data_IF_006666367464
#
_entry.id   IF_006666367464
#
_cell.length_a   1.000
_cell.length_b   1.000
_cell.length_c   1.000
_cell.angle_alpha   90.00
_cell.angle_beta   90.00
_cell.angle_gamma   90.00
#
_symmetry.space_group_name_H-M   'P 1'
#
loop_
_entity.id
_entity.type
_entity.pdbx_description
1 polymer ?
#
# COMPACT_ATOMS: atom_id res chain seq x y z
N UNK A 1 -20.05 -2.87 -4.30
CA UNK A 1 -20.51 -1.06 -4.92
C UNK A 1 -19.13 -1.22 -5.58
N UNK A 2 -19.26 -1.22 -7.36
CA UNK A 2 -17.97 -1.03 -8.06
C UNK A 2 -17.32 0.00 -8.21
N UNK A 3 -16.48 0.28 -7.84
CA UNK A 3 -15.67 1.54 -7.62
C UNK A 3 -15.19 1.52 -9.13
N UNK A 4 -15.78 2.06 -10.22
CA UNK A 4 -15.10 2.33 -11.25
C UNK A 4 -13.96 3.59 -11.54
N UNK A 5 -12.81 3.37 -11.15
CA UNK A 5 -11.79 4.61 -11.40
C UNK A 5 -11.44 5.00 -12.44
N UNK A 6 -11.73 5.99 -13.48
CA UNK A 6 -11.10 6.19 -14.38
C UNK A 6 -9.33 5.95 -14.83
N UNK A 7 -9.13 6.03 -15.99
CA UNK A 7 -8.12 5.66 -16.02
C UNK A 7 -6.97 7.22 -15.77
N UNK A 8 -7.81 7.96 -15.62
CA UNK A 8 -6.63 9.82 -15.52
C UNK A 8 -6.69 9.23 -13.71
N UNK A 9 -7.76 9.22 -13.30
CA UNK A 9 -8.20 8.63 -11.58
C UNK A 9 -6.92 7.66 -11.20
N UNK A 10 -6.38 6.48 -12.09
CA UNK A 10 -5.82 5.76 -11.63
C UNK A 10 -4.33 5.75 -12.12
N UNK A 11 -4.27 6.81 -12.63
CA UNK A 11 -2.84 7.13 -13.02
C UNK A 11 -2.11 8.65 -12.31
N UNK A 12 -3.23 8.73 -11.73
CA UNK A 12 -3.20 10.05 -10.87
C UNK A 12 -2.63 9.49 -9.50
N UNK A 13 -3.45 8.42 -9.18
CA UNK A 13 -3.17 7.42 -8.24
C UNK A 13 -1.63 6.71 -7.44
N UNK A 14 -1.65 6.03 -8.98
CA UNK A 14 -0.52 5.21 -9.03
C UNK A 14 0.46 5.65 -10.45
N UNK A 15 1.77 5.94 -9.69
CA UNK A 15 2.98 6.28 -10.00
C UNK A 15 4.29 5.47 -9.88
N UNK A 16 4.25 4.86 -11.59
CA UNK A 16 5.38 3.73 -10.91
C UNK A 16 6.82 3.93 -12.05
N UNK A 17 8.19 3.96 -11.01
CA UNK A 17 9.40 4.13 -11.37
C UNK A 17 9.97 3.12 -12.06
N UNK A 18 10.95 3.32 -12.77
CA UNK A 18 11.58 1.97 -12.81
C UNK A 18 13.19 2.46 -12.82
N UNK A 19 14.04 1.91 -11.22
CA UNK A 19 15.25 2.33 -11.00
C UNK A 19 16.01 0.91 -11.28
N UNK A 20 16.96 0.75 -12.53
CA UNK A 20 17.37 -0.33 -12.93
C UNK A 20 16.82 -1.68 -12.96
N UNK A 21 16.66 -2.52 -12.38
CA UNK A 21 15.87 -3.82 -12.87
C UNK A 21 14.97 -4.06 -11.51
N UNK A 22 14.81 -3.19 -11.03
CA UNK A 22 13.41 -2.92 -9.69
C UNK A 22 12.74 -1.85 -9.64
N UNK A 23 11.50 -1.94 -9.66
CA UNK A 23 10.57 -1.07 -10.02
C UNK A 23 10.54 -0.07 -8.34
N UNK A 24 9.76 1.45 -8.48
CA UNK A 24 9.05 2.05 -7.37
C UNK A 24 7.61 2.56 -7.56
N UNK A 25 6.78 2.09 -6.79
CA UNK A 25 5.27 2.40 -6.64
C UNK A 25 4.50 4.07 -5.70
N UNK A 26 4.67 4.70 -6.29
CA UNK A 26 4.01 6.08 -5.31
C UNK A 26 1.93 5.41 -5.50
N UNK A 27 1.62 5.54 -3.88
CA UNK A 27 0.38 5.28 -4.23
C UNK A 27 -0.45 6.57 -3.50
N UNK A 28 -0.80 7.59 -4.64
CA UNK A 28 -1.33 8.82 -3.89
C UNK A 28 -2.91 8.69 -3.30
N UNK A 29 -3.73 9.78 -2.75
CA UNK A 29 -4.29 9.19 -2.32
C UNK A 29 -5.04 8.14 -1.87
N UNK A 30 -4.30 7.15 -1.32
CA UNK A 30 -4.65 5.83 -1.13
C UNK A 30 -5.04 5.86 0.48
N UNK A 31 -5.99 5.35 0.79
CA UNK A 31 -6.54 5.04 2.78
C UNK A 31 -5.12 4.17 3.25
N UNK A 32 -4.35 4.49 4.33
CA UNK A 32 -3.45 3.47 4.89
C UNK A 32 -4.27 2.50 5.67
N UNK A 33 -5.86 2.54 6.04
CA UNK A 33 -5.94 1.35 6.45
C UNK A 33 -6.86 0.43 5.51
N UNK A 34 -6.88 0.60 4.21
CA UNK A 34 -7.03 0.00 2.69
C UNK A 34 -5.30 -0.79 2.30
N UNK A 35 -4.69 0.01 2.80
CA UNK A 35 -3.16 -0.38 2.49
C UNK A 35 -2.84 -1.59 3.59
N UNK A 36 -3.35 -1.17 4.77
CA UNK A 36 -3.28 -2.45 6.09
C UNK A 36 -3.80 -3.52 6.15
N UNK A 37 -5.36 -3.14 5.14
CA UNK A 37 -6.24 -4.72 5.38
C UNK A 37 -5.50 -5.63 3.87
N UNK A 38 -5.03 -5.11 3.21
CA UNK A 38 -4.18 -5.59 2.01
C UNK A 38 -3.06 -6.28 2.72
N UNK A 39 -2.34 -5.81 2.92
CA UNK A 39 -1.39 -6.73 3.76
C UNK A 39 -1.38 -6.74 5.33
N UNK A 40 -2.50 -7.45 5.89
CA UNK A 40 -2.96 -7.33 7.33
C UNK A 40 -1.77 -8.62 8.20
N UNK A 41 -1.83 -9.70 7.79
CA UNK A 41 -1.48 -10.64 8.30
C UNK A 41 0.25 -10.94 7.66
N UNK A 42 0.82 -10.15 6.70
CA UNK A 42 2.05 -10.32 6.11
C UNK A 42 3.15 -9.98 7.13
N UNK A 43 4.39 -10.58 7.12
CA UNK A 43 5.62 -10.55 8.11
C UNK A 43 6.39 -9.18 7.57
N UNK A 44 6.15 -8.10 8.64
CA UNK A 44 7.40 -6.49 8.24
C UNK A 44 8.55 -6.91 9.25
N UNK A 45 9.42 -6.72 8.80
CA UNK A 45 10.71 -6.31 9.61
C UNK A 45 10.72 -4.61 9.86
N UNK A 46 11.04 -4.57 10.90
CA UNK A 46 11.52 -3.02 11.19
C UNK A 46 10.14 -2.55 11.40
N UNK A 47 8.80 -2.82 11.56
CA UNK A 47 7.28 -2.03 11.22
C UNK A 47 7.75 -1.07 12.52
N UNK A 48 7.45 0.15 11.92
CA UNK A 48 6.83 1.35 12.55
C UNK A 48 5.70 1.86 12.46
N UNK A 49 4.63 2.45 13.08
CA UNK A 49 3.14 2.58 13.13
C UNK A 49 3.06 3.86 14.18
N UNK A 50 2.15 4.81 13.26
CA UNK A 50 1.88 5.87 14.44
C UNK A 50 0.24 5.92 13.84
N UNK A 51 -0.18 5.65 15.12
CA UNK A 51 -1.47 6.05 14.61
C UNK A 51 -2.73 6.35 15.92
N UNK A 52 -4.19 6.88 15.91
CA UNK A 52 -4.81 7.28 16.74
C UNK A 52 -6.20 6.71 17.09
N UNK A 53 -6.76 6.55 17.95
CA UNK A 53 -8.39 6.55 18.54
C UNK A 53 -9.40 7.23 17.86
N UNK A 54 -10.24 7.13 17.11
CA UNK A 54 -11.09 8.35 16.37
C UNK A 54 -11.92 8.95 17.78
N UNK A 55 -12.37 7.35 18.96
CA UNK A 55 -12.89 8.42 19.98
C UNK A 55 -12.07 8.69 21.10
N UNK A 56 -10.71 8.54 21.19
CA UNK A 56 -9.58 9.54 21.96
C UNK A 56 -8.74 9.84 22.06
N UNK A 57 -8.41 11.09 22.04
CA UNK A 57 -7.43 11.97 21.91
C UNK A 57 -5.62 11.53 22.16
N UNK A 58 -5.88 10.02 22.12
CA UNK A 58 -4.60 9.75 22.69
C UNK A 58 -3.63 9.32 20.86
N UNK A 59 -2.60 9.65 20.67
CA UNK A 59 -1.81 9.09 19.97
C UNK A 59 -0.56 8.32 20.49
N UNK A 60 -0.52 6.85 19.08
CA UNK A 60 0.07 5.81 19.42
C UNK A 60 1.14 5.58 18.31
N UNK A 61 2.67 5.60 19.09
CA UNK A 61 3.63 5.63 18.28
C UNK A 61 4.46 4.41 18.58
N UNK A 62 4.77 3.07 18.14
CA UNK A 62 5.46 1.65 18.14
C UNK A 62 6.34 1.42 16.97
N UNK A 63 7.56 0.95 17.31
CA UNK A 63 8.35 0.17 16.51
C UNK A 63 8.58 -1.36 16.99
N UNK A 64 8.16 -1.99 16.53
CA UNK A 64 8.19 -3.24 16.50
C UNK A 64 8.86 -3.98 15.16
N UNK A 65 9.98 -5.06 15.42
CA UNK A 65 10.56 -5.74 15.02
C UNK A 65 10.23 -7.36 14.35
N UNK A 66 10.22 -7.59 13.18
CA UNK A 66 9.49 -8.68 12.82
C UNK A 66 8.02 -9.30 13.01
N UNK A 67 6.68 -8.31 12.59
CA UNK A 67 6.21 -8.39 13.34
C UNK A 67 4.66 -8.32 12.09
N UNK A 68 3.80 -8.17 11.98
CA UNK A 68 2.27 -8.20 11.18
C UNK A 68 1.56 -7.20 11.42
N UNK A 69 0.35 -6.54 11.05
CA UNK A 69 -0.66 -5.23 11.66
C UNK A 69 -1.49 -5.16 12.42
N UNK A 70 -2.13 -7.14 11.96
CA UNK A 70 -2.62 -7.98 13.39
C UNK A 70 -2.06 -7.75 14.86
N UNK A 71 -0.77 -7.36 14.62
CA UNK A 71 -0.63 -7.42 16.04
C UNK A 71 -0.24 -6.09 16.68
N UNK A 72 -1.44 -4.99 16.64
CA UNK A 72 -2.08 -3.94 16.52
C UNK A 72 -3.04 -3.44 16.24
N UNK A 73 -3.61 -4.36 15.83
CA UNK A 73 -5.40 -4.53 15.93
C UNK A 73 -5.56 -5.67 15.61
N UNK A 74 -6.67 -5.97 16.64
CA UNK A 74 -6.81 -7.75 16.48
C UNK A 74 -7.87 -8.08 15.41
N UNK A 75 -8.22 -7.75 14.88
CA UNK A 75 -9.01 -7.54 13.40
C UNK A 75 -9.25 -6.32 12.86
N UNK A 76 -9.80 -6.29 11.15
CA UNK A 76 -9.90 -5.53 10.43
C UNK A 76 -11.37 -4.14 10.81
N UNK A 77 -11.88 -5.29 11.42
CA UNK A 77 -13.08 -3.81 11.92
C UNK A 77 -12.35 -3.49 13.15
N UNK A 78 -11.74 -3.87 14.15
CA UNK A 78 -10.48 -2.52 15.50
C UNK A 78 -10.27 -1.73 14.48
N UNK A 79 -9.40 -1.92 13.60
CA UNK A 79 -8.89 -1.00 12.27
C UNK A 79 -9.49 0.23 11.83
N UNK A 80 -10.77 -0.32 11.61
CA UNK A 80 -12.01 0.86 11.30
C UNK A 80 -12.09 2.12 12.37
N UNK A 81 -11.98 1.56 13.58
CA UNK A 81 -12.21 2.77 14.77
C UNK A 81 -10.68 3.00 15.10
N UNK A 82 -9.93 3.23 14.08
CA UNK A 82 -8.37 4.35 14.19
C UNK A 82 -8.23 4.66 13.10
N UNK A 83 -7.11 5.93 13.45
CA UNK A 83 -6.79 6.67 11.99
C UNK A 83 -5.22 6.35 12.27
N UNK A 84 -4.71 5.97 11.13
CA UNK A 84 -3.29 5.73 10.74
C UNK A 84 -2.87 6.76 10.16
N UNK A 85 -1.90 7.22 10.87
CA UNK A 85 -1.38 8.59 10.73
C UNK A 85 -0.10 8.39 9.86
N UNK A 86 0.76 7.31 9.94
CA UNK A 86 2.09 7.34 9.53
C UNK A 86 2.37 5.67 9.57
N UNK A 87 3.01 4.94 8.23
CA UNK A 87 3.51 3.50 8.51
C UNK A 87 4.63 3.21 8.00
N UNK A 88 5.59 2.58 8.48
CA UNK A 88 7.17 2.06 7.35
C UNK A 88 7.31 0.89 7.83
N UNK A 89 8.34 -0.02 6.47
CA UNK A 89 8.85 -1.30 7.14
C UNK A 89 8.73 -1.98 5.79
N UNK A 90 9.93 -2.95 6.09
CA UNK A 90 9.80 -4.19 5.00
C UNK A 90 8.92 -5.41 5.19
N UNK A 91 8.69 -5.91 3.87
CA UNK A 91 8.29 -6.98 4.08
C UNK A 91 9.17 -7.93 3.28
N UNK A 92 9.35 -9.05 4.08
CA UNK A 92 10.32 -9.80 4.06
C UNK A 92 10.03 -10.78 2.68
N UNK A 93 8.73 -11.33 3.04
CA UNK A 93 8.37 -12.04 1.35
C UNK A 93 8.38 -11.39 0.29
N UNK A 94 8.26 -9.99 -0.41
CA UNK A 94 8.26 -9.32 -0.84
C UNK A 94 10.08 -9.12 -1.00
N UNK A 95 10.57 -8.90 -0.55
CA UNK A 95 11.99 -7.90 -0.58
C UNK A 95 11.89 -6.65 -0.79
N UNK A 96 10.85 -5.99 -0.29
CA UNK A 96 10.13 -4.16 -0.96
C UNK A 96 10.24 -3.63 0.52
N UNK A 97 10.72 -2.52 0.57
CA UNK A 97 10.15 -1.49 1.56
C UNK A 97 9.10 -0.50 1.30
N UNK A 98 8.15 -0.59 2.30
CA UNK A 98 7.10 0.94 2.45
C UNK A 98 7.64 2.08 3.54
N UNK A 99 7.17 3.15 2.90
CA UNK A 99 6.83 4.09 3.98
C UNK A 99 5.83 5.17 2.99
N UNK A 100 4.65 5.72 4.47
CA UNK A 100 3.97 6.58 3.84
C UNK A 100 4.89 7.67 4.33
N UNK A 101 4.75 8.71 2.89
CA UNK A 101 4.26 10.11 3.01
C UNK A 101 3.26 11.13 3.41
N UNK A 102 3.16 12.06 3.58
CA UNK A 102 1.71 13.47 4.02
C UNK A 102 0.31 12.94 2.73
N UNK A 103 1.18 12.38 1.67
CA UNK A 103 0.38 12.98 0.78
C UNK A 103 0.39 11.34 -0.29
N UNK A 104 0.88 10.67 0.48
CA UNK A 104 1.51 9.01 -0.67
C UNK A 104 1.70 8.23 -0.23
N UNK A 105 1.85 6.59 -0.21
CA UNK A 105 2.65 5.41 0.23
C UNK A 105 3.27 5.19 -0.66
N UNK A 106 5.02 5.15 -0.10
CA UNK A 106 6.11 5.04 -1.51
C UNK A 106 6.31 3.09 -0.91
N UNK A 107 6.38 2.83 -2.21
CA UNK A 107 6.37 1.34 -1.98
C UNK A 107 7.77 1.08 -2.88
N UNK A 108 8.61 0.88 -2.11
CA UNK A 108 10.08 0.86 -3.32
C UNK A 108 10.79 -0.68 -3.11
N UNK A 109 11.51 -1.14 -4.50
CA UNK A 109 12.74 -1.88 -4.29
C UNK A 109 11.39 -3.20 -4.96
N UNK A 110 10.59 -2.99 -5.58
CA UNK A 110 10.08 -4.20 -6.22
C UNK A 110 10.09 -4.84 -7.48
N UNK A 111 10.69 -6.28 -7.23
CA UNK A 111 10.95 -6.83 -8.15
C UNK A 111 10.03 -7.14 -9.30
N UNK A 112 10.75 -7.09 -10.53
CA UNK A 112 9.79 -7.35 -11.76
C UNK A 112 8.52 -8.15 -11.64
N UNK A 113 8.99 -9.30 -11.08
CA UNK A 113 8.27 -10.29 -11.13
C UNK A 113 7.10 -10.41 -10.21
N UNK A 114 7.01 -9.66 -9.35
CA UNK A 114 6.25 -9.29 -7.83
C UNK A 114 5.35 -8.03 -8.54
N UNK A 115 5.75 -7.57 -9.56
CA UNK A 115 5.12 -5.87 -9.27
C UNK A 115 3.51 -6.14 -9.71
N UNK A 116 3.11 -6.96 -10.70
CA UNK A 116 1.66 -7.28 -11.24
C UNK A 116 1.08 -7.77 -10.11
N UNK A 117 1.45 -8.86 -9.13
CA UNK A 117 1.13 -9.42 -7.94
C UNK A 117 0.66 -8.08 -6.51
N UNK A 118 1.65 -7.52 -6.71
CA UNK A 118 1.11 -6.43 -5.41
C UNK A 118 0.40 -5.26 -6.16
N UNK A 119 0.05 -5.02 -7.12
CA UNK A 119 -0.98 -4.32 -8.20
C UNK A 119 -2.16 -4.63 -7.90
N UNK A 120 -1.92 -6.25 -8.22
CA UNK A 120 -3.68 -7.16 -7.84
C UNK A 120 -4.04 -6.71 -6.86
N UNK A 121 -3.22 -7.12 -5.62
CA UNK A 121 -3.78 -7.06 -4.13
C UNK A 121 -4.02 -5.56 -4.11
N UNK A 122 -3.60 -4.75 -3.94
CA UNK A 122 -3.71 -3.09 -3.86
C UNK A 122 -5.07 -2.89 -4.41
N UNK A 123 -5.03 -3.36 -5.65
CA UNK A 123 -6.66 -3.51 -6.24
C UNK A 123 -7.97 -4.50 -6.16
N UNK A 124 -7.80 -5.32 -4.97
CA UNK A 124 -8.15 -5.98 -4.82
C UNK A 124 -9.84 -5.87 -4.07
N UNK A 125 -10.67 -6.29 -5.27
CA UNK A 125 -12.48 -5.73 -5.29
C UNK A 125 -12.50 -5.73 -6.75
N UNK A 126 -11.96 -5.15 -7.77
CA UNK A 126 -12.08 -4.23 -8.98
C UNK A 126 -12.33 -5.29 -10.02
N UNK A 127 -13.09 -5.34 -10.53
CA UNK A 127 -13.32 -6.40 -11.94
C UNK A 127 -12.20 -6.90 -12.79
N UNK A 128 -12.10 -7.88 -12.97
CA UNK A 128 -10.56 -8.32 -13.57
C UNK A 128 -10.58 -7.59 -14.92
N UNK A 129 -11.62 -7.41 -16.02
CA UNK A 129 -11.11 -6.71 -17.31
C UNK A 129 -10.99 -5.47 -17.32
N UNK A 130 -11.07 -4.70 -15.92
CA UNK A 130 -10.48 -3.27 -15.80
C UNK A 130 -9.50 -3.36 -15.20
N UNK A 131 -8.60 -4.63 -13.96
CA UNK A 131 -7.76 -4.02 -13.57
C UNK A 131 -6.36 -4.84 -14.86
N UNK A 132 -6.82 -5.41 -16.20
CA UNK A 132 -6.15 -5.60 -16.95
C UNK A 132 -5.68 -4.56 -17.65
N UNK A 133 -6.55 -4.09 -17.74
CA UNK A 133 -6.69 -2.14 -18.69
C UNK A 133 -5.80 -1.78 -17.58
N UNK A 134 -5.77 -1.47 -16.42
CA UNK A 134 -5.27 -0.01 -15.52
C UNK A 134 -4.09 -0.69 -15.10
N UNK A 135 -3.57 -2.24 -15.01
CA UNK A 135 -2.41 -2.53 -15.40
C UNK A 135 -1.07 -2.43 -16.15
N UNK A 136 -1.89 -2.15 -17.77
CA UNK A 136 -1.70 -1.76 -19.02
C UNK A 136 -1.28 -0.18 -18.92
N UNK A 137 -2.09 0.54 -18.17
CA UNK A 137 -1.80 1.65 -18.72
C UNK A 137 -0.73 2.34 -17.47
N UNK A 138 -0.46 1.40 -16.54
CA UNK A 138 0.98 1.09 -14.94
C UNK A 138 1.82 1.35 -16.23
N UNK A 139 2.50 0.16 -16.81
CA UNK A 139 3.22 0.00 -17.93
C UNK A 139 3.34 1.11 -18.77
N UNK A 140 2.64 1.64 -19.83
CA UNK A 140 2.19 2.70 -20.46
C UNK A 140 3.25 3.74 -19.86
N UNK A 141 2.67 4.43 -18.65
CA UNK A 141 3.17 5.66 -17.87
C UNK A 141 4.34 5.55 -17.76
N UNK A 142 5.26 3.60 -17.73
CA UNK A 142 6.58 4.36 -17.34
C UNK A 142 7.37 4.50 -18.45
N UNK A 143 6.85 4.19 -19.37
CA UNK A 143 7.81 4.12 -21.32
C UNK A 143 7.99 6.09 -21.54
N UNK A 144 6.86 6.61 -20.85
CA UNK A 144 6.83 8.06 -21.66
C UNK A 144 7.42 8.67 -20.20
N UNK A 145 7.58 8.51 -19.39
CA UNK A 145 8.76 9.08 -18.22
C UNK A 145 10.14 9.23 -18.05
#
# INVERSE_FOLDING_TARGET
>A
MSFEISINEFNRQFQLYQKGERYNLNLHQVDLNHFIVTFFNEKIEDLEINYSCKEKDNNYSQKVNYTSFNFFFDSVENLLDHQVNYLQGYFTTYDMYFISKPDYIEINYIKRELLFDIVDRLLNGMDCNYKSRLKTELLINMEFD
#
